data_IF_729549512199
#
_entry.id   IF_729549512199
#
_cell.length_a   1.000
_cell.length_b   1.000
_cell.length_c   1.000
_cell.angle_alpha   90.00
_cell.angle_beta   90.00
_cell.angle_gamma   90.00
#
_symmetry.space_group_name_H-M   'P 1'
#
loop_
_entity.id
_entity.type
_entity.pdbx_description
1 polymer ?
#
# COMPACT_ATOMS: atom_id res chain seq x y z
N UNK A 1 -38.67 23.04 -14.53
CA UNK A 1 -39.23 21.25 -14.03
C UNK A 1 -38.46 21.10 -12.96
N UNK A 2 -39.04 21.23 -11.99
CA UNK A 2 -38.29 20.59 -11.20
C UNK A 2 -38.33 18.96 -10.71
N UNK A 3 -37.46 17.97 -10.25
CA UNK A 3 -37.75 16.90 -10.30
C UNK A 3 -38.38 15.91 -9.26
N UNK A 4 -39.48 14.82 -9.61
CA UNK A 4 -40.52 14.73 -8.54
C UNK A 4 -39.92 13.98 -7.69
N UNK A 5 -40.80 14.00 -6.33
CA UNK A 5 -39.98 13.84 -4.57
C UNK A 5 -39.89 12.11 -4.71
N UNK A 6 -40.60 11.30 -5.42
CA UNK A 6 -40.12 9.51 -5.72
C UNK A 6 -38.66 9.20 -6.51
N UNK A 7 -38.26 10.61 -7.17
CA UNK A 7 -36.82 9.54 -7.63
C UNK A 7 -35.69 10.17 -6.53
N UNK A 8 -36.11 11.06 -5.82
CA UNK A 8 -34.71 11.74 -4.92
C UNK A 8 -34.74 10.63 -3.65
N UNK A 9 -35.18 9.49 -3.63
CA UNK A 9 -34.54 8.73 -2.36
C UNK A 9 -33.61 7.64 -2.71
N UNK A 10 -33.65 7.40 -3.67
CA UNK A 10 -32.34 6.76 -3.61
C UNK A 10 -30.77 8.20 -4.13
N UNK A 11 -30.52 8.29 -2.78
CA UNK A 11 -29.00 8.46 -2.34
C UNK A 11 -28.19 7.73 -3.31
N UNK A 12 -27.70 8.20 -4.96
CA UNK A 12 -26.44 7.74 -5.30
C UNK A 12 -25.66 8.01 -4.93
N UNK A 13 -24.57 7.52 -3.80
CA UNK A 13 -23.64 8.15 -3.59
C UNK A 13 -22.37 8.10 -4.57
N UNK A 14 -21.89 9.09 -5.05
CA UNK A 14 -21.02 8.68 -5.99
C UNK A 14 -20.04 7.56 -5.94
N UNK A 15 -19.76 6.69 -4.98
CA UNK A 15 -18.53 5.30 -4.85
C UNK A 15 -19.25 4.55 -5.01
N UNK A 16 -18.88 3.29 -5.40
CA UNK A 16 -19.37 2.14 -5.74
C UNK A 16 -18.77 1.78 -4.45
N UNK A 17 -19.95 1.63 -3.47
CA UNK A 17 -19.79 0.97 -1.67
C UNK A 17 -19.29 -0.71 -2.38
N UNK A 18 -18.54 -1.06 -1.75
CA UNK A 18 -17.63 -2.05 -1.81
C UNK A 18 -18.74 -3.40 -1.54
N UNK A 19 -19.03 -4.53 -2.30
CA UNK A 19 -20.09 -5.48 -1.73
C UNK A 19 -20.82 -5.32 -0.21
N UNK A 20 -20.08 -5.31 0.11
CA UNK A 20 -20.34 -5.44 1.87
C UNK A 20 -21.07 -4.84 2.12
N UNK A 21 -20.81 -3.43 2.09
CA UNK A 21 -22.05 -2.25 2.02
C UNK A 21 -22.52 -1.98 1.37
N UNK A 22 -22.64 -2.61 0.59
CA UNK A 22 -23.83 -2.43 -0.31
C UNK A 22 -25.09 -3.05 0.14
N UNK A 23 -24.87 -4.23 0.69
CA UNK A 23 -25.30 -5.30 1.09
C UNK A 23 -26.44 -4.53 2.23
N UNK A 24 -25.25 -4.34 3.48
CA UNK A 24 -25.89 -3.23 4.58
C UNK A 24 -26.81 -1.99 4.47
N UNK A 25 -26.07 -1.37 3.25
CA UNK A 25 -26.95 -0.04 2.46
C UNK A 25 -28.24 -0.40 2.51
N UNK A 26 -28.31 -1.25 1.41
CA UNK A 26 -29.84 -2.34 0.73
C UNK A 26 -30.91 -2.03 1.92
N UNK A 27 -29.90 -3.34 3.12
CA UNK A 27 -30.67 -4.06 4.24
C UNK A 27 -31.76 -3.10 4.88
N UNK A 28 -30.33 -1.99 5.39
CA UNK A 28 -30.98 -0.81 5.85
C UNK A 28 -32.23 0.34 4.87
N UNK A 29 -32.11 0.64 3.95
CA UNK A 29 -32.58 0.85 3.18
C UNK A 29 -34.36 -0.14 3.18
N UNK A 30 -34.77 -1.23 2.93
CA UNK A 30 -35.70 -2.25 3.14
C UNK A 30 -36.03 -1.99 4.74
N UNK A 31 -35.27 -1.68 5.29
CA UNK A 31 -35.75 -1.95 6.54
C UNK A 31 -36.91 -0.41 6.87
N UNK A 32 -36.02 0.57 6.68
CA UNK A 32 -37.16 1.61 6.68
C UNK A 32 -37.74 1.81 6.03
N UNK A 33 -38.13 1.11 4.61
CA UNK A 33 -39.46 0.85 4.50
C UNK A 33 -40.54 -0.06 4.40
N UNK A 34 -39.64 -1.13 5.27
CA UNK A 34 -40.13 -2.23 5.89
C UNK A 34 -41.20 -1.31 7.22
N UNK A 35 -40.58 -0.22 8.07
CA UNK A 35 -41.29 0.17 9.22
C UNK A 35 -42.05 1.25 8.78
N UNK A 36 -42.09 1.95 7.32
CA UNK A 36 -43.08 2.52 7.06
C UNK A 36 -44.69 1.88 6.54
N UNK A 37 -44.36 0.97 6.18
CA UNK A 37 -45.64 -0.21 5.87
C UNK A 37 -46.45 -0.86 7.30
N UNK A 38 -45.38 -0.76 8.14
CA UNK A 38 -45.50 -1.13 9.33
C UNK A 38 -46.24 -0.07 9.99
N UNK A 39 -45.67 1.34 9.91
CA UNK A 39 -46.44 2.39 10.60
C UNK A 39 -47.55 3.07 10.14
N UNK A 40 -48.23 2.74 8.75
CA UNK A 40 -49.41 2.79 7.97
C UNK A 40 -50.71 2.84 9.07
N UNK A 41 -51.58 3.53 9.48
CA UNK A 41 -52.87 3.57 10.73
C UNK A 41 -53.51 2.37 9.35
N UNK A 42 -53.48 1.32 10.26
CA UNK A 42 -54.51 0.55 10.16
C UNK A 42 -55.76 1.04 10.57
N UNK A 43 -56.57 1.17 9.70
CA UNK A 43 -57.98 1.69 10.43
C UNK A 43 -58.65 0.89 11.46
N UNK A 44 -58.56 1.77 12.55
CA UNK A 44 -58.98 0.83 13.72
C UNK A 44 -59.97 -0.11 13.61
N UNK A 45 -59.51 -1.17 14.71
CA UNK A 45 -60.61 -2.27 15.37
C UNK A 45 -59.84 -3.75 15.79
N UNK A 46 -58.69 -3.96 14.82
CA UNK A 46 -57.82 -5.08 15.16
C UNK A 46 -57.30 -5.09 16.55
N UNK A 47 -57.80 -6.17 17.40
CA UNK A 47 -57.04 -6.10 18.61
C UNK A 47 -55.43 -6.01 18.36
N UNK A 48 -54.48 -5.49 19.36
CA UNK A 48 -53.15 -5.46 19.24
C UNK A 48 -52.69 -6.44 19.72
N UNK A 49 -52.50 -7.35 18.53
CA UNK A 49 -51.40 -9.09 18.71
C UNK A 49 -50.05 -8.59 19.33
N UNK A 50 -49.54 -8.41 20.23
CA UNK A 50 -48.10 -8.95 20.68
C UNK A 50 -47.40 -9.06 19.66
N UNK A 51 -46.14 -9.06 19.59
CA UNK A 51 -45.44 -9.57 18.42
C UNK A 51 -44.75 -11.37 19.23
N UNK A 52 -45.09 -12.23 18.81
CA UNK A 52 -44.46 -13.70 19.60
C UNK A 52 -43.40 -13.63 19.38
N UNK A 53 -42.33 -14.34 20.14
CA UNK A 53 -41.14 -13.85 19.97
C UNK A 53 -40.12 -15.16 19.03
N UNK A 54 -41.28 -15.71 18.25
CA UNK A 54 -40.96 -16.57 17.11
C UNK A 54 -40.85 -16.42 15.65
N UNK A 55 -40.97 -14.96 15.51
CA UNK A 55 -41.08 -14.60 14.29
C UNK A 55 -39.86 -14.59 13.38
N UNK A 56 -39.79 -14.88 12.38
CA UNK A 56 -38.21 -15.57 11.94
C UNK A 56 -37.38 -13.83 11.48
N UNK A 57 -36.78 -13.71 11.53
CA UNK A 57 -36.69 -12.75 10.84
C UNK A 57 -36.89 -11.95 9.68
N UNK A 58 -36.71 -11.03 8.75
CA UNK A 58 -37.42 -10.42 7.19
C UNK A 58 -36.54 -11.16 6.55
N UNK A 59 -36.84 -11.84 5.36
CA UNK A 59 -36.35 -12.36 4.25
C UNK A 59 -34.72 -11.36 3.71
N UNK A 60 -34.69 -9.91 3.68
CA UNK A 60 -34.04 -8.86 3.55
C UNK A 60 -32.79 -9.08 4.38
N UNK A 61 -33.46 -8.96 5.47
CA UNK A 61 -32.03 -9.46 6.51
C UNK A 61 -31.08 -10.67 6.71
N UNK A 62 -32.15 -11.65 6.15
CA UNK A 62 -31.58 -13.20 6.05
C UNK A 62 -30.23 -12.84 4.68
N UNK A 63 -31.04 -12.28 3.80
CA UNK A 63 -30.24 -12.10 2.47
C UNK A 63 -28.76 -11.35 3.07
N UNK A 64 -29.21 -10.18 3.06
CA UNK A 64 -28.05 -9.58 3.66
C UNK A 64 -26.87 -10.12 4.11
N UNK A 65 -27.03 -10.77 5.49
CA UNK A 65 -26.31 -11.98 6.26
C UNK A 65 -25.70 -13.21 5.48
N UNK A 66 -26.43 -13.70 4.72
CA UNK A 66 -25.73 -14.90 3.74
C UNK A 66 -25.01 -14.20 2.56
N UNK A 67 -25.00 -12.93 1.78
CA UNK A 67 -24.22 -11.99 0.95
C UNK A 67 -22.86 -11.82 1.85
N UNK A 68 -23.00 -11.07 3.39
CA UNK A 68 -21.84 -10.87 3.99
C UNK A 68 -20.94 -12.35 3.83
N UNK A 69 -21.55 -13.27 4.50
CA UNK A 69 -20.85 -14.10 4.57
C UNK A 69 -19.95 -14.81 3.12
N UNK A 70 -20.37 -14.02 2.01
CA UNK A 70 -19.19 -13.86 0.57
C UNK A 70 -18.53 -13.28 0.38
N UNK A 71 -18.32 -11.95 1.57
CA UNK A 71 -17.40 -11.16 1.33
C UNK A 71 -16.22 -10.96 1.91
N UNK A 72 -15.46 -9.99 1.61
CA UNK A 72 -14.49 -10.06 2.69
C UNK A 72 -14.72 -9.57 4.22
N UNK A 73 -16.17 -9.01 4.40
CA UNK A 73 -16.80 -8.52 5.81
C UNK A 73 -17.10 -9.95 6.35
N UNK A 74 -16.89 -11.30 5.91
CA UNK A 74 -17.60 -12.76 6.55
C UNK A 74 -16.84 -12.85 8.15
N UNK A 75 -16.05 -12.03 8.30
CA UNK A 75 -15.36 -12.45 9.50
C UNK A 75 -16.55 -11.48 10.61
N UNK A 76 -17.49 -10.77 10.62
CA UNK A 76 -18.35 -10.03 10.98
C UNK A 76 -19.24 -11.00 11.45
N UNK A 77 -19.91 -11.98 10.98
CA UNK A 77 -20.28 -13.20 11.36
C UNK A 77 -19.77 -14.27 11.92
N UNK A 78 -18.52 -14.51 11.98
CA UNK A 78 -17.85 -15.58 12.37
C UNK A 78 -17.62 -15.36 14.03
N UNK A 79 -18.04 -15.96 14.76
CA UNK A 79 -17.97 -16.02 16.29
C UNK A 79 -16.31 -16.20 16.80
N UNK A 80 -15.53 -16.35 15.61
CA UNK A 80 -14.21 -16.98 16.15
C UNK A 80 -13.33 -15.41 16.44
N UNK A 81 -12.44 -15.17 17.55
CA UNK A 81 -11.53 -14.14 17.38
C UNK A 81 -10.60 -13.64 16.19
N UNK A 82 -10.83 -12.65 15.81
CA UNK A 82 -10.21 -12.06 14.59
C UNK A 82 -8.44 -12.30 14.56
N UNK A 83 -8.24 -13.39 13.69
CA UNK A 83 -6.47 -13.93 13.32
C UNK A 83 -5.57 -13.00 12.63
N UNK A 84 -4.52 -12.90 13.00
CA UNK A 84 -3.58 -12.15 12.20
C UNK A 84 -3.65 -12.24 10.70
N UNK A 85 -4.05 -13.80 10.63
CA UNK A 85 -4.12 -14.10 9.03
C UNK A 85 -5.35 -13.10 8.21
N UNK A 86 -6.71 -12.16 9.28
CA UNK A 86 -7.65 -11.92 8.43
C UNK A 86 -6.93 -10.56 8.14
N UNK A 87 -6.98 -10.11 6.59
CA UNK A 87 -6.50 -9.07 6.13
C UNK A 87 -7.45 -8.07 6.47
N UNK A 88 -7.53 -6.88 6.94
CA UNK A 88 -8.73 -5.79 7.08
C UNK A 88 -8.87 -5.47 5.20
N UNK A 89 -9.71 -5.10 4.77
CA UNK A 89 -10.85 -4.85 3.32
C UNK A 89 -9.39 -2.73 3.20
N UNK A 90 -8.60 -3.36 2.31
CA UNK A 90 -8.03 -2.37 1.58
C UNK A 90 -8.01 -0.93 1.14
N UNK A 91 -8.66 -0.08 1.89
CA UNK A 91 -9.26 0.97 1.37
C UNK A 91 -8.62 1.82 0.22
N UNK A 92 -9.49 2.12 -0.93
CA UNK A 92 -8.74 2.54 -1.91
C UNK A 92 -9.22 3.81 -2.01
N UNK A 93 -8.67 5.33 -1.33
CA UNK A 93 -9.05 6.08 -1.76
C UNK A 93 -9.00 6.95 -2.75
N UNK A 94 -10.30 7.86 -2.90
CA UNK A 94 -10.83 8.17 -4.29
C UNK A 94 -10.22 9.82 -4.28
N UNK A 95 -9.42 9.86 -5.60
CA UNK A 95 -8.82 11.21 -6.10
C UNK A 95 -9.95 12.22 -5.86
N UNK A 96 -9.52 13.15 -5.13
CA UNK A 96 -10.55 14.00 -4.87
C UNK A 96 -9.30 15.12 -5.85
N UNK A 97 -10.40 15.94 -6.90
CA UNK A 97 -10.17 17.13 -7.80
C UNK A 97 -9.34 17.66 -6.40
N UNK A 98 -8.31 18.75 -6.91
CA UNK A 98 -7.78 19.60 -5.85
C UNK A 98 -8.84 20.77 -5.15
N UNK A 99 -9.12 20.73 -4.06
CA UNK A 99 -9.58 22.07 -3.66
C UNK A 99 -9.05 23.56 -4.08
N UNK A 100 -9.60 23.88 -5.01
CA UNK A 100 -9.26 25.25 -5.09
C UNK A 100 -9.87 26.65 -4.27
N UNK A 101 -8.48 26.99 -3.38
CA UNK A 101 -9.01 28.15 -2.87
C UNK A 101 -9.52 29.52 -3.32
N UNK A 102 -9.43 29.62 -4.87
CA UNK A 102 -10.38 30.33 -6.02
C UNK A 102 -10.99 29.07 -6.88
N UNK A 103 -12.37 30.10 -6.93
CA UNK A 103 -13.30 29.42 -7.78
C UNK A 103 -12.90 29.32 -9.11
N UNK A 104 -13.41 28.38 -9.82
CA UNK A 104 -13.07 27.84 -11.19
C UNK A 104 -13.73 28.78 -11.88
N UNK A 105 -14.73 29.98 -11.39
CA UNK A 105 -15.60 31.19 -12.08
C UNK A 105 -14.95 32.69 -11.53
N UNK A 106 -13.60 32.82 -10.48
CA UNK A 106 -13.30 33.57 -10.10
C UNK A 106 -13.35 35.33 -11.16
N UNK A 107 -13.21 34.95 -12.24
CA UNK A 107 -13.09 35.64 -13.46
C UNK A 107 -14.67 36.56 -13.20
N UNK A 108 -15.59 35.41 -13.36
CA UNK A 108 -17.07 35.66 -13.43
C UNK A 108 -17.26 36.95 -12.22
N UNK A 109 -16.81 36.68 -11.03
CA UNK A 109 -17.23 37.52 -9.68
C UNK A 109 -16.47 38.80 -9.64
N UNK A 110 -15.73 38.64 -10.68
CA UNK A 110 -15.20 40.32 -10.90
C UNK A 110 -16.17 41.53 -11.78
N UNK A 111 -16.96 40.89 -12.53
CA UNK A 111 -17.85 41.84 -13.17
C UNK A 111 -19.28 41.97 -12.43
N UNK A 112 -19.39 43.51 -12.48
CA UNK A 112 -20.56 43.84 -11.78
C UNK A 112 -22.21 43.09 -12.90
N UNK A 113 -23.26 42.28 -11.91
CA UNK A 113 -24.25 41.81 -12.79
C UNK A 113 -24.72 43.35 -13.56
N UNK A 114 -25.40 43.44 -14.74
CA UNK A 114 -25.80 44.08 -15.69
C UNK A 114 -28.03 44.08 -15.27
N UNK A 115 -27.99 42.96 -14.90
CA UNK A 115 -29.48 42.46 -14.73
C UNK A 115 -29.74 41.99 -13.29
N UNK A 116 -31.04 41.80 -12.63
CA UNK A 116 -31.65 41.15 -12.02
C UNK A 116 -31.30 39.56 -11.79
N UNK A 117 -31.36 39.40 -13.10
CA UNK A 117 -30.79 37.76 -13.76
C UNK A 117 -29.56 37.28 -13.86
N UNK A 118 -29.29 38.08 -13.69
CA UNK A 118 -27.54 38.12 -13.53
C UNK A 118 -27.28 37.80 -12.21
N UNK A 119 -27.83 38.36 -11.04
CA UNK A 119 -27.58 38.79 -10.09
C UNK A 119 -27.83 37.40 -9.62
N UNK A 120 -29.11 36.88 -9.46
CA UNK A 120 -29.81 35.66 -9.10
C UNK A 120 -29.02 34.52 -9.94
N UNK A 121 -28.55 34.64 -10.90
CA UNK A 121 -27.40 33.44 -11.70
C UNK A 121 -26.31 33.53 -10.68
N UNK A 122 -25.43 34.49 -9.98
CA UNK A 122 -24.12 35.01 -9.43
C UNK A 122 -24.09 33.82 -8.04
N UNK A 123 -25.47 34.47 -7.77
CA UNK A 123 -25.84 34.01 -6.11
C UNK A 123 -26.09 32.25 -6.27
N UNK A 124 -26.70 31.92 -7.32
CA UNK A 124 -26.63 30.47 -7.57
C UNK A 124 -25.78 29.68 -7.45
N UNK A 125 -24.67 30.87 -8.57
CA UNK A 125 -23.40 29.85 -8.84
C UNK A 125 -22.43 29.61 -7.99
N UNK A 126 -22.47 30.64 -6.72
CA UNK A 126 -21.99 30.87 -5.10
C UNK A 126 -22.34 29.64 -4.31
N UNK A 127 -23.06 29.83 -4.45
CA UNK A 127 -24.14 28.61 -3.14
C UNK A 127 -24.07 27.31 -3.80
N UNK A 128 -23.25 27.01 -5.38
CA UNK A 128 -23.30 25.73 -5.46
C UNK A 128 -22.00 25.26 -5.32
N UNK A 129 -21.32 26.43 -5.71
CA UNK A 129 -19.54 26.30 -5.81
C UNK A 129 -19.03 25.86 -3.73
N UNK A 130 -20.07 26.83 -2.99
CA UNK A 130 -20.16 26.45 -1.38
C UNK A 130 -20.22 25.15 -1.17
N UNK A 131 -21.59 24.39 -1.46
CA UNK A 131 -21.88 23.36 -1.27
C UNK A 131 -20.90 22.15 -1.84
N UNK A 132 -20.41 22.21 -3.14
CA UNK A 132 -19.66 21.79 -3.47
C UNK A 132 -18.06 21.00 -2.87
N UNK A 133 -17.68 22.28 -2.29
CA UNK A 133 -16.57 22.37 -1.63
C UNK A 133 -16.68 21.93 0.06
N UNK A 134 -17.82 22.06 0.26
CA UNK A 134 -18.30 21.90 1.22
C UNK A 134 -18.49 20.12 1.48
N UNK A 135 -18.97 19.70 0.38
CA UNK A 135 -19.00 17.85 0.16
C UNK A 135 -17.70 17.42 -0.25
N UNK A 136 -16.59 18.20 -1.03
CA UNK A 136 -15.28 18.25 -0.98
C UNK A 136 -14.88 17.63 0.29
N UNK A 137 -14.85 18.81 1.32
CA UNK A 137 -13.82 18.63 2.78
C UNK A 137 -14.64 17.58 3.77
N UNK A 138 -15.58 17.43 3.40
CA UNK A 138 -16.59 16.22 4.10
C UNK A 138 -15.88 15.02 3.59
N UNK A 139 -15.76 15.22 2.41
CA UNK A 139 -15.14 13.72 1.28
C UNK A 139 -13.21 13.69 2.23
N UNK A 140 -13.08 14.41 1.73
CA UNK A 140 -11.37 14.98 2.66
C UNK A 140 -11.20 14.13 4.17
N UNK A 141 -11.95 14.88 5.17
CA UNK A 141 -11.83 14.33 6.00
C UNK A 141 -12.56 12.70 6.55
N UNK A 142 -13.66 12.50 5.44
CA UNK A 142 -13.96 11.17 5.63
C UNK A 142 -12.60 9.93 5.16
N UNK A 143 -11.85 10.39 3.84
CA UNK A 143 -11.34 9.71 3.30
C UNK A 143 -9.69 9.58 4.46
N UNK A 144 -9.65 10.69 5.01
CA UNK A 144 -8.32 11.35 6.10
C UNK A 144 -8.60 10.48 7.72
N UNK A 145 -9.70 9.96 7.80
CA UNK A 145 -10.07 9.43 9.35
C UNK A 145 -10.29 7.91 8.82
N UNK A 146 -10.53 7.33 7.85
CA UNK A 146 -10.40 5.90 7.37
C UNK A 146 -8.74 5.53 7.10
N UNK A 147 -8.37 6.41 6.42
CA UNK A 147 -6.85 6.08 5.86
C UNK A 147 -6.25 5.90 7.78
N UNK A 148 -6.35 7.11 8.73
CA UNK A 148 -5.65 7.25 9.89
C UNK A 148 -6.45 5.42 10.52
N UNK A 149 -7.50 5.27 10.63
CA UNK A 149 -7.83 3.95 11.13
C UNK A 149 -7.94 2.73 10.79
N UNK A 150 -6.90 2.90 9.65
CA UNK A 150 -6.42 1.35 8.97
C UNK A 150 -4.97 1.45 9.51
N UNK A 151 -4.45 2.78 9.33
CA UNK A 151 -2.98 3.02 9.80
C UNK A 151 -3.12 2.15 11.30
N UNK A 152 -3.67 2.31 12.09
CA UNK A 152 -4.06 2.14 13.70
C UNK A 152 -4.25 0.53 13.49
N UNK A 153 -4.82 -0.41 12.36
CA UNK A 153 -6.01 -1.47 12.53
C UNK A 153 -4.38 -2.19 11.87
N UNK A 154 -3.54 -1.84 11.39
CA UNK A 154 -2.13 -2.26 10.73
C UNK A 154 -1.31 -2.68 11.76
N UNK A 155 -0.85 -1.45 12.75
CA UNK A 155 -0.20 -1.76 13.66
C UNK A 155 -1.10 -2.54 15.07
N UNK A 156 -2.05 -2.71 15.32
CA UNK A 156 -2.75 -3.31 16.52
C UNK A 156 -2.35 -5.14 15.58
N UNK A 157 -2.41 -5.35 14.35
CA UNK A 157 -2.55 -6.61 13.93
C UNK A 157 -0.84 -6.63 13.95
N UNK A 158 -0.37 -5.82 14.01
CA UNK A 158 1.16 -6.45 13.77
C UNK A 158 1.57 -6.90 14.96
N UNK A 159 1.10 -5.57 16.32
CA UNK A 159 1.22 -6.43 17.82
C UNK A 159 0.39 -7.92 18.05
N UNK A 160 -0.58 -8.26 17.21
CA UNK A 160 -1.27 -9.67 17.69
C UNK A 160 -0.70 -10.29 16.86
N UNK A 161 -0.22 -10.24 16.00
CA UNK A 161 1.31 -11.40 15.04
C UNK A 161 2.41 -11.49 15.79
N UNK A 162 2.90 -10.38 16.16
CA UNK A 162 4.12 -10.91 16.80
C UNK A 162 3.62 -11.59 18.25
N UNK A 163 2.07 -11.20 19.08
CA UNK A 163 2.05 -12.15 19.91
C UNK A 163 1.72 -13.49 20.10
N UNK A 164 1.18 -13.92 19.02
CA UNK A 164 0.97 -14.90 18.14
C UNK A 164 1.95 -15.73 18.22
N UNK A 165 3.27 -15.46 17.43
CA UNK A 165 4.42 -15.95 17.09
C UNK A 165 5.28 -15.84 18.28
N UNK A 166 5.32 -15.28 19.19
CA UNK A 166 5.72 -15.09 20.21
C UNK A 166 5.55 -16.52 21.07
N UNK A 167 3.90 -16.54 21.09
CA UNK A 167 3.42 -17.90 21.53
C UNK A 167 3.86 -18.80 21.05
N UNK A 168 3.98 -18.64 19.79
CA UNK A 168 4.53 -20.44 19.00
C UNK A 168 5.89 -20.31 19.23
N UNK A 169 6.91 -19.74 19.43
CA UNK A 169 8.15 -19.68 19.43
C UNK A 169 8.54 -20.14 20.76
N UNK A 170 7.70 -19.74 21.74
CA UNK A 170 7.64 -20.11 23.01
C UNK A 170 7.78 -22.17 23.43
N UNK A 171 7.30 -22.53 22.60
CA UNK A 171 6.98 -24.22 22.60
C UNK A 171 7.84 -24.28 21.32
N UNK A 172 8.87 -23.91 20.77
CA UNK A 172 9.88 -24.45 19.66
C UNK A 172 10.94 -25.42 20.45
N UNK A 173 11.88 -24.85 21.61
CA UNK A 173 13.07 -25.20 21.80
C UNK A 173 13.68 -25.52 23.41
N UNK A 174 12.32 -25.46 23.76
CA UNK A 174 12.37 -26.32 25.71
C UNK A 174 12.26 -27.69 25.27
N UNK A 175 13.18 -28.85 25.57
CA UNK A 175 13.66 -30.01 25.33
C UNK A 175 12.97 -30.67 26.12
N UNK A 176 12.13 -29.93 27.37
CA UNK A 176 11.14 -30.30 28.38
C UNK A 176 9.86 -29.58 28.02
N UNK A 177 9.37 -29.66 26.82
CA UNK A 177 7.76 -28.24 25.98
C UNK A 177 6.92 -28.60 27.26
N UNK A 178 6.69 -29.78 27.90
CA UNK A 178 5.32 -30.38 28.21
C UNK A 178 5.32 -29.37 30.51
N UNK A 179 5.92 -28.80 30.73
CA UNK A 179 6.47 -27.72 31.46
C UNK A 179 6.48 -28.72 33.04
N UNK A 180 6.69 -30.06 32.64
CA UNK A 180 6.56 -31.42 33.98
C UNK A 180 8.39 -31.83 33.87
N UNK A 181 8.94 -31.67 35.08
CA UNK A 181 9.90 -32.86 34.97
C UNK A 181 9.75 -33.92 35.04
N UNK A 182 10.55 -34.39 33.65
CA UNK A 182 10.98 -35.56 33.15
C UNK A 182 12.20 -36.05 33.82
N UNK A 183 11.66 -37.08 35.11
CA UNK A 183 13.01 -38.10 35.23
C UNK A 183 13.52 -39.02 33.98
N UNK A 184 14.60 -38.06 33.61
CA UNK A 184 15.85 -39.32 32.70
C UNK A 184 16.80 -39.85 33.62
N UNK A 185 16.99 -40.80 33.52
CA UNK A 185 17.65 -41.58 33.73
C UNK A 185 19.28 -41.33 33.19
N UNK A 186 20.00 -41.00 33.89
CA UNK A 186 21.87 -40.58 34.35
C UNK A 186 22.13 -40.45 32.63
N UNK A 187 21.89 -42.16 31.97
CA UNK A 187 22.71 -41.98 30.86
C UNK A 187 21.78 -41.78 29.49
N UNK A 188 20.40 -41.94 29.55
CA UNK A 188 19.36 -41.05 28.81
C UNK A 188 19.80 -39.37 28.99
N UNK A 189 20.15 -38.71 30.01
CA UNK A 189 20.08 -37.34 30.36
C UNK A 189 21.73 -36.97 29.54
N UNK A 190 22.50 -38.17 29.49
CA UNK A 190 23.93 -38.00 29.03
C UNK A 190 24.11 -38.24 27.81
N UNK A 191 23.27 -38.88 27.31
CA UNK A 191 23.06 -38.68 25.49
C UNK A 191 22.71 -37.76 24.89
N UNK A 192 21.63 -37.30 25.54
CA UNK A 192 20.82 -35.69 25.30
C UNK A 192 21.83 -34.88 25.09
N UNK A 193 22.64 -34.74 25.77
CA UNK A 193 23.38 -33.26 26.49
C UNK A 193 24.55 -33.45 25.08
N UNK A 194 25.20 -34.58 24.88
CA UNK A 194 26.33 -34.62 24.12
C UNK A 194 25.43 -34.51 22.48
N UNK A 195 24.26 -35.33 21.73
CA UNK A 195 23.59 -34.89 20.87
C UNK A 195 23.61 -33.23 20.79
N UNK A 196 23.12 -32.26 21.90
CA UNK A 196 22.93 -30.71 21.88
C UNK A 196 24.64 -30.37 21.32
N UNK A 197 25.32 -30.75 22.14
CA UNK A 197 26.67 -30.05 22.30
C UNK A 197 26.93 -30.37 20.49
N UNK A 198 27.24 -31.92 20.06
CA UNK A 198 27.08 -32.09 19.17
C UNK A 198 26.42 -30.98 17.83
N UNK A 199 25.33 -30.92 17.93
CA UNK A 199 24.62 -29.87 17.22
C UNK A 199 24.80 -28.70 17.59
N UNK A 200 25.16 -27.97 18.82
CA UNK A 200 26.29 -26.56 18.55
C UNK A 200 27.14 -26.39 17.93
N UNK A 201 28.27 -27.40 18.35
CA UNK A 201 29.38 -27.49 17.22
C UNK A 201 29.35 -27.30 15.96
N UNK A 202 28.65 -28.38 15.27
CA UNK A 202 28.30 -28.34 13.86
C UNK A 202 26.97 -26.79 13.72
N UNK A 203 26.10 -26.57 14.34
CA UNK A 203 25.33 -25.21 13.89
C UNK A 203 26.72 -23.81 14.02
N UNK A 204 27.96 -23.69 15.32
CA UNK A 204 28.89 -22.88 14.81
C UNK A 204 30.01 -22.88 13.98
N UNK A 205 30.43 -24.20 13.16
CA UNK A 205 31.19 -24.37 12.20
C UNK A 205 30.31 -23.94 10.99
N UNK A 206 29.06 -24.33 10.82
CA UNK A 206 28.49 -23.66 9.34
C UNK A 206 28.45 -22.64 9.69
N UNK A 207 28.13 -21.64 10.89
CA UNK A 207 28.66 -19.60 11.21
C UNK A 207 29.94 -19.24 10.47
N UNK A 208 30.38 -19.85 11.04
CA UNK A 208 31.82 -19.54 10.74
C UNK A 208 32.18 -19.57 9.14
N UNK A 209 32.14 -20.96 8.32
CA UNK A 209 32.01 -21.14 7.23
C UNK A 209 31.09 -19.84 6.30
N UNK A 210 30.05 -19.80 6.28
CA UNK A 210 29.04 -18.83 6.31
C UNK A 210 29.51 -17.54 6.22
N UNK A 211 30.59 -17.32 7.48
CA UNK A 211 31.17 -15.52 7.98
C UNK A 211 32.42 -15.67 6.39
N UNK A 212 33.06 -16.40 6.76
CA UNK A 212 34.32 -16.91 5.85
C UNK A 212 33.92 -16.43 4.65
N UNK A 213 32.55 -17.35 3.67
CA UNK A 213 32.29 -16.91 2.44
C UNK A 213 31.85 -15.67 1.79
N UNK A 214 31.31 -14.65 2.85
CA UNK A 214 30.64 -13.48 2.72
C UNK A 214 31.61 -12.45 2.99
N UNK A 215 33.00 -12.79 3.48
CA UNK A 215 34.16 -12.49 3.64
C UNK A 215 35.16 -11.96 2.66
N UNK A 216 35.19 -13.39 2.19
CA UNK A 216 35.47 -14.15 0.53
C UNK A 216 34.63 -13.15 -0.65
N UNK A 217 33.63 -12.89 -0.34
CA UNK A 217 32.62 -12.57 -1.40
C UNK A 217 32.79 -11.09 -1.44
N UNK A 218 32.77 -10.21 -0.28
CA UNK A 218 33.05 -8.87 0.27
C UNK A 218 34.33 -8.34 -1.08
N UNK A 219 35.35 -9.15 -0.60
CA UNK A 219 36.61 -9.19 -1.01
C UNK A 219 36.84 -9.18 -2.62
N UNK A 220 35.72 -10.11 -3.16
CA UNK A 220 36.02 -10.02 -4.56
C UNK A 220 34.98 -8.69 -4.72
N UNK A 221 34.08 -8.21 -4.38
CA UNK A 221 33.55 -7.25 -4.74
C UNK A 221 34.02 -5.93 -4.81
N UNK A 222 34.93 -5.65 -3.61
CA UNK A 222 35.61 -4.53 -3.67
C UNK A 222 36.73 -4.31 -4.39
N UNK A 223 37.63 -5.74 -4.88
CA UNK A 223 38.62 -5.73 -6.13
C UNK A 223 37.73 -5.24 -7.35
N UNK A 224 36.06 -5.68 -7.74
CA UNK A 224 35.68 -5.56 -8.15
C UNK A 224 34.94 -4.04 -8.91
N UNK A 225 34.94 -3.81 -7.85
CA UNK A 225 34.60 -2.27 -8.07
C UNK A 225 35.77 -0.82 -8.27
N UNK A 226 37.09 -1.47 -7.62
CA UNK A 226 38.22 -0.60 -8.40
C UNK A 226 38.55 -0.74 -9.07
N UNK A 227 38.67 -1.93 -10.02
CA UNK A 227 39.25 -1.92 -11.66
C UNK A 227 37.79 -1.62 -12.43
N UNK A 228 36.31 -1.68 -11.95
CA UNK A 228 35.44 -0.34 -12.87
C UNK A 228 36.11 0.86 -12.37
N UNK A 229 35.75 1.25 -11.27
CA UNK A 229 36.73 2.56 -11.23
C UNK A 229 37.36 3.04 -11.84
N UNK A 230 38.56 2.69 -11.98
CA UNK A 230 39.53 2.63 -12.86
C UNK A 230 39.10 2.70 -14.36
N UNK A 231 38.47 1.44 -14.69
CA UNK A 231 37.67 1.78 -16.47
C UNK A 231 37.23 3.34 -16.81
N UNK A 232 36.24 2.84 -15.85
CA UNK A 232 35.27 4.69 -15.61
C UNK A 232 35.81 5.66 -16.06
N UNK A 233 37.01 6.06 -15.29
CA UNK A 233 37.96 7.16 -15.87
C UNK A 233 38.67 7.44 -16.62
N UNK A 234 39.58 6.34 -17.10
CA UNK A 234 40.02 5.99 -18.48
C UNK A 234 38.79 6.62 -19.87
N UNK A 235 37.64 5.73 -19.79
CA UNK A 235 36.42 6.08 -20.28
C UNK A 235 35.87 7.36 -20.57
N UNK A 236 35.80 8.22 -19.54
CA UNK A 236 35.64 10.15 -19.07
C UNK A 236 36.90 10.55 -19.72
N UNK A 237 37.82 10.28 -19.91
CA UNK A 237 39.39 10.85 -20.66
C UNK A 237 39.07 10.43 -21.97
N UNK A 238 39.05 9.23 -22.48
CA UNK A 238 38.38 9.46 -24.01
C UNK A 238 37.43 9.53 -24.41
N UNK A 239 36.06 9.63 -23.95
CA UNK A 239 35.00 10.37 -24.16
C UNK A 239 35.09 12.01 -24.04
N UNK A 240 35.97 12.52 -23.12
CA UNK A 240 36.12 13.93 -23.21
C UNK A 240 37.14 14.34 -24.53
N UNK A 241 38.06 13.42 -25.07
CA UNK A 241 38.81 13.53 -26.17
C UNK A 241 37.79 13.23 -27.34
N UNK A 242 36.71 12.46 -27.24
CA UNK A 242 35.71 12.18 -28.51
C UNK A 242 35.35 13.75 -28.41
N UNK A 243 34.45 14.31 -26.98
CA UNK A 243 33.84 15.41 -27.28
C UNK A 243 34.57 16.94 -27.82
N UNK A 244 36.03 16.87 -27.51
CA UNK A 244 36.52 18.03 -28.22
C UNK A 244 37.53 17.82 -29.47
N UNK A 245 37.09 16.45 -30.21
CA UNK A 245 37.05 16.19 -31.84
C UNK A 245 36.17 16.22 -32.47
N UNK A 246 34.91 16.17 -31.86
CA UNK A 246 33.32 16.19 -32.36
C UNK A 246 32.97 18.13 -32.01
N UNK A 247 33.55 19.10 -31.26
CA UNK A 247 33.65 19.98 -31.26
C UNK A 247 34.44 20.93 -32.50
N UNK A 248 35.64 20.51 -32.66
CA UNK A 248 36.55 20.91 -33.68
C UNK A 248 35.80 20.42 -35.02
N UNK A 249 35.48 19.47 -35.18
CA UNK A 249 34.81 19.02 -36.33
C UNK A 249 33.59 19.80 -37.32
N UNK A 250 32.65 19.67 -35.82
CA UNK A 250 31.62 20.74 -35.60
C UNK A 250 32.00 22.55 -36.13
N UNK A 251 33.20 22.88 -35.28
CA UNK A 251 33.52 24.69 -36.14
C UNK A 251 34.25 24.16 -37.18
N UNK A 252 35.20 23.61 -38.04
CA UNK A 252 35.23 23.08 -39.36
C UNK A 252 34.05 22.84 -39.92
N UNK A 253 33.31 22.19 -39.98
CA UNK A 253 32.33 22.15 -40.53
C UNK A 253 31.33 22.95 -41.18
N UNK A 254 30.91 23.96 -39.83
CA UNK A 254 30.45 25.31 -39.81
C UNK A 254 30.73 26.61 -40.58
N UNK A 255 32.32 26.53 -40.72
CA UNK A 255 33.21 27.50 -41.36
C UNK A 255 33.19 26.93 -42.73
N UNK A 256 33.49 25.70 -43.50
CA UNK A 256 32.85 25.48 -44.57
C UNK A 256 31.71 25.26 -45.32
N UNK A 257 30.65 25.20 -44.13
CA UNK A 257 29.81 25.83 -44.97
C UNK A 257 29.24 27.26 -45.38
N UNK A 258 29.70 28.56 -44.23
CA UNK A 258 29.99 29.68 -44.67
C UNK A 258 30.99 30.12 -45.60
N UNK A 259 31.56 29.34 -46.30
CA UNK A 259 32.70 29.89 -47.26
C UNK A 259 31.90 28.89 -48.22
N UNK A 260 30.76 28.02 -48.77
CA UNK A 260 30.14 27.18 -49.55
C UNK A 260 31.18 25.93 -50.41
N UNK A 261 32.27 25.89 -49.38
CA UNK A 261 33.27 24.61 -49.33
C UNK A 261 32.30 23.14 -48.72
N UNK A 262 32.81 22.34 -50.03
CA UNK A 262 31.97 20.76 -49.46
C UNK A 262 32.77 20.19 -48.35
N UNK A 263 32.35 19.85 -47.23
CA UNK A 263 32.94 19.40 -45.95
C UNK A 263 33.06 18.22 -46.33
N UNK A 264 34.15 17.20 -46.68
CA UNK A 264 34.54 16.08 -47.13
C UNK A 264 35.12 14.89 -45.72
N UNK A 265 35.36 15.64 -44.89
CA UNK A 265 35.79 15.01 -43.71
C UNK A 265 34.51 14.16 -43.20
N UNK A 266 34.88 12.71 -42.58
CA UNK A 266 33.61 12.01 -42.01
C UNK A 266 33.74 12.21 -40.57
N UNK A 267 32.27 12.43 -40.14
CA UNK A 267 32.73 12.59 -38.49
C UNK A 267 32.98 11.78 -37.28
N UNK A 268 33.70 11.95 -36.32
CA UNK A 268 34.27 11.30 -35.28
C UNK A 268 33.57 10.13 -35.37
N UNK A 269 33.85 8.59 -34.75
CA UNK A 269 33.01 7.89 -34.08
C UNK A 269 33.72 7.54 -32.78
N UNK A 270 32.63 7.23 -31.98
CA UNK A 270 32.83 6.65 -30.57
C UNK A 270 33.85 5.35 -30.52
N UNK A 271 33.50 4.66 -31.22
CA UNK A 271 34.26 3.41 -31.61
C UNK A 271 35.97 3.20 -31.78
N UNK A 272 36.36 4.49 -32.50
CA UNK A 272 37.80 4.93 -32.55
C UNK A 272 38.54 5.16 -31.55
N UNK A 273 37.76 5.19 -30.46
CA UNK A 273 38.61 5.92 -29.42
C UNK A 273 38.62 4.97 -28.24
N UNK A 274 38.24 3.46 -28.44
CA UNK A 274 38.64 2.55 -27.76
C UNK A 274 37.73 2.34 -26.35
N UNK A 275 36.82 2.67 -26.12
CA UNK A 275 36.06 2.73 -25.21
C UNK A 275 36.11 1.46 -24.02
N UNK A 276 36.32 1.01 -23.43
CA UNK A 276 36.72 -0.12 -22.40
C UNK A 276 35.18 -0.75 -22.12
N UNK A 277 34.54 -1.51 -22.23
CA UNK A 277 33.33 -2.49 -21.33
C UNK A 277 33.78 -2.66 -20.09
N UNK A 278 32.73 -2.41 -18.94
CA UNK A 278 33.07 -2.79 -17.83
C UNK A 278 32.94 -4.01 -17.55
N UNK A 279 33.97 -4.74 -16.76
CA UNK A 279 33.91 -6.15 -15.88
C UNK A 279 32.77 -6.58 -15.02
N UNK A 280 32.00 -7.91 -15.92
CA UNK A 280 30.68 -8.21 -15.21
C UNK A 280 31.13 -8.77 -13.59
N UNK A 281 29.98 -8.00 -12.96
CA UNK A 281 29.60 -8.23 -11.73
C UNK A 281 29.98 -9.77 -11.12
N UNK A 282 30.94 -9.94 -10.24
CA UNK A 282 30.74 -11.27 -9.42
C UNK A 282 29.40 -11.67 -9.25
N UNK A 283 29.44 -12.68 -9.07
CA UNK A 283 27.50 -13.85 -8.94
C UNK A 283 28.06 -14.06 -7.74
N UNK A 284 27.02 -13.57 -6.91
CA UNK A 284 26.85 -14.77 -5.31
C UNK A 284 26.85 -16.48 -5.60
N UNK A 285 27.61 -16.88 -4.92
CA UNK A 285 28.15 -18.15 -5.13
C UNK A 285 25.42 -18.88 -4.61
N UNK A 286 25.91 -19.56 -5.23
CA UNK A 286 24.14 -20.71 -5.31
C UNK A 286 23.82 -21.10 -3.89
N UNK A 287 25.19 -21.12 -3.23
CA UNK A 287 24.84 -21.33 -1.58
C UNK A 287 24.38 -20.29 -0.92
N UNK A 288 24.56 -19.06 -1.11
CA UNK A 288 23.98 -18.46 -0.47
C UNK A 288 22.22 -18.30 -0.49
N UNK A 289 22.00 -19.34 0.09
CA UNK A 289 20.37 -19.54 0.41
C UNK A 289 19.64 -18.05 0.85
N UNK A 290 19.00 -17.24 0.05
CA UNK A 290 18.41 -16.11 0.61
C UNK A 290 17.43 -16.42 2.46
N UNK A 291 18.81 -16.08 2.86
CA UNK A 291 18.45 -16.02 4.54
C UNK A 291 17.12 -14.58 4.32
N UNK A 292 16.15 -15.33 5.08
CA UNK A 292 14.84 -14.33 5.42
C UNK A 292 16.11 -13.06 6.25
N UNK A 293 15.81 -11.88 5.79
CA UNK A 293 16.53 -11.01 6.59
C UNK A 293 15.68 -10.72 7.98
N UNK A 294 15.75 -11.38 8.71
CA UNK A 294 15.01 -10.89 10.14
C UNK A 294 15.38 -9.82 10.55
N UNK A 295 14.63 -8.37 10.04
CA UNK A 295 15.02 -7.31 9.72
C UNK A 295 14.49 -6.93 10.90
N UNK A 296 15.11 -7.63 12.06
CA UNK A 296 15.02 -6.91 13.46
C UNK A 296 16.15 -6.05 14.61
N UNK A 297 16.07 -4.93 13.40
CA UNK A 297 16.25 -3.54 13.90
C UNK A 297 16.04 -2.83 12.87
N UNK A 298 15.04 -2.17 13.59
CA UNK A 298 14.21 -0.49 13.96
C UNK A 298 14.27 -0.74 15.60
N UNK A 299 15.68 -0.46 15.58
CA UNK A 299 15.52 0.59 17.05
C UNK A 299 15.34 2.28 16.13
N UNK A 300 13.99 2.52 16.27
CA UNK A 300 14.02 3.69 16.19
C UNK A 300 14.20 5.00 17.31
N UNK A 301 15.45 5.36 17.29
CA UNK A 301 16.22 6.31 17.47
C UNK A 301 15.48 7.85 17.42
N UNK A 302 14.41 7.72 18.25
CA UNK A 302 13.92 9.35 17.83
C UNK A 302 14.50 10.08 18.72
N UNK A 303 15.64 11.11 18.63
CA UNK A 303 15.70 11.83 19.33
C UNK A 303 14.63 13.44 18.89
N UNK A 304 14.06 13.55 20.35
CA UNK A 304 13.75 14.64 20.06
C UNK A 304 14.07 15.73 19.80
N UNK A 305 13.73 16.83 18.73
CA UNK A 305 13.92 18.38 19.15
C UNK A 305 12.91 18.98 17.98
#
# INVERSE_FOLDING_TARGET
MAPSLESSTRGTLPIQQSSPVRLMTGMISDYMDYQQLQMRPMDEDLPLATPSPSTPAPFFVRSAVDGLSSTSASFLLTSSPLKSTSAPPTFKPYTLSPIKNDSRYSHLFGFAPQSAREAELMQALRESESRDNSRKRSMAEMQASTVLAGMYTNRAQAQLQAAEERKRRKTGKRKMGDGKAKYFSGDDFYRLCVEDDEKKEQEAAEKLKRAADREAHASRLATWQEANEAIRTKNAERRAEYSTDVASWETEKAAAKAEKRRPNWPKPKLADYGIETLLPKPKKGDHDDPEEEDSDDQSGNGSED
#
